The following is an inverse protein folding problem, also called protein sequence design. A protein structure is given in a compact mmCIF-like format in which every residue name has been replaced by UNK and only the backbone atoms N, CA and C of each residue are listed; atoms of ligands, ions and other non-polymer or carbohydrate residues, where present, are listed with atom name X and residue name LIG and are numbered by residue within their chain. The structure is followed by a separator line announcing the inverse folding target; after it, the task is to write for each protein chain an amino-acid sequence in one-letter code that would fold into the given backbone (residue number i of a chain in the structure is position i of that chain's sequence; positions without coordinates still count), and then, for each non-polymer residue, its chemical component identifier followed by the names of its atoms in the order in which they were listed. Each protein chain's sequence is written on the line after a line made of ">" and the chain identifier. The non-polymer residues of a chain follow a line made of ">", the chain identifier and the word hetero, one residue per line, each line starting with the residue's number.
data_IF_367284134796
#
_entry.id   IF_367284134796
#
_cell.length_a   1.000
_cell.length_b   1.000
_cell.length_c   1.000
_cell.angle_alpha   90.00
_cell.angle_beta   90.00
_cell.angle_gamma   90.00
#
_symmetry.space_group_name_H-M   'P 1'
#
loop_
_entity.id
_entity.type
_entity.pdbx_description
1 polymer ?
#
# COMPACT_ATOMS: atom_id res chain seq x y z
N UNK A 1 7.08 -1.45 5.01
CA UNK A 1 7.50 0.30 5.25
C UNK A 1 6.21 0.75 6.03
N UNK A 2 6.17 1.91 6.46
CA UNK A 2 5.35 2.64 7.22
C UNK A 2 4.02 1.44 8.39
N UNK A 3 4.77 1.11 8.99
CA UNK A 3 3.64 -0.31 9.60
C UNK A 3 3.32 0.49 10.97
N UNK A 4 3.46 1.65 11.04
CA UNK A 4 2.63 2.31 12.85
C UNK A 4 2.02 3.74 11.94
N UNK A 5 1.83 3.74 10.60
CA UNK A 5 1.34 5.49 10.06
C UNK A 5 -0.02 4.23 9.39
N UNK A 6 -1.16 4.76 9.80
CA UNK A 6 -2.74 4.79 8.70
C UNK A 6 -2.02 3.23 8.52
N UNK A 7 -2.98 2.57 10.21
CA UNK A 7 -2.71 0.76 9.64
C UNK A 7 -3.71 0.46 9.14
N UNK A 8 -4.63 0.98 8.97
CA UNK A 8 -6.34 1.04 7.59
C UNK A 8 -5.57 0.45 6.66
N UNK A 9 -4.92 1.05 6.43
CA UNK A 9 -3.83 0.80 4.66
C UNK A 9 -2.72 0.20 5.11
N UNK A 10 -2.64 -1.22 4.27
CA UNK A 10 -1.46 -2.10 4.03
C UNK A 10 -0.57 -1.48 3.08
N UNK A 11 0.92 -1.52 2.72
CA UNK A 11 1.61 -0.99 1.83
C UNK A 11 2.79 -1.84 2.48
N UNK A 12 2.99 -2.55 1.07
CA UNK A 12 4.06 -3.49 1.16
C UNK A 12 4.45 -3.95 -0.36
N UNK A 13 6.03 -3.86 -0.60
CA UNK A 13 6.73 -4.43 -1.21
C UNK A 13 6.91 -6.24 -1.21
N UNK A 14 6.43 -6.59 -2.70
CA UNK A 14 6.52 -8.10 -2.19
C UNK A 14 7.27 -8.31 -3.97
N UNK A 15 7.41 -10.03 -4.17
CA UNK A 15 7.66 -10.28 -5.51
C UNK A 15 7.40 -11.53 -6.03
N UNK A 16 6.45 -11.26 -7.33
CA UNK A 16 5.28 -12.38 -7.24
C UNK A 16 6.22 -12.95 -8.89
N UNK A 17 5.90 -14.33 -8.73
CA UNK A 17 7.15 -15.36 -9.80
C UNK A 17 8.23 -14.42 -10.33
N UNK A 18 9.23 -14.12 -9.49
CA UNK A 18 10.39 -13.29 -9.31
C UNK A 18 10.98 -11.58 -9.71
N UNK A 19 9.19 -11.07 -9.86
CA UNK A 19 9.14 -9.93 -10.62
C UNK A 19 8.75 -8.76 -9.28
N UNK A 20 9.44 -7.61 -8.84
CA UNK A 20 8.94 -7.12 -7.90
C UNK A 20 7.86 -5.77 -7.97
N UNK A 21 6.64 -6.47 -7.11
CA UNK A 21 5.35 -5.83 -6.82
C UNK A 21 4.99 -5.16 -5.84
N UNK A 22 4.52 -4.24 -5.91
CA UNK A 22 3.63 -3.32 -5.18
C UNK A 22 2.36 -4.24 -3.95
N UNK A 23 2.45 -4.18 -3.07
CA UNK A 23 1.30 -4.52 -2.16
C UNK A 23 0.12 -3.18 -2.01
N UNK A 24 -1.07 -2.84 -2.02
CA UNK A 24 -1.60 -2.32 -1.50
C UNK A 24 -2.89 -2.84 -0.87
N UNK A 25 -3.72 -2.43 0.30
CA UNK A 25 -4.56 -3.64 0.97
C UNK A 25 -5.16 -2.89 2.11
N UNK A 26 -6.30 -3.09 2.21
CA UNK A 26 -7.21 -3.05 3.32
C UNK A 26 -7.14 -3.56 4.54
N UNK A 27 -6.68 -3.18 5.56
CA UNK A 27 -6.98 -3.74 6.78
C UNK A 27 -8.19 -3.57 7.93
N UNK A 28 -9.09 -4.48 7.70
CA UNK A 28 -10.44 -4.00 8.22
C UNK A 28 -10.20 -4.80 9.61
N UNK A 29 -9.37 -5.06 10.50
CA UNK A 29 -9.23 -5.06 11.74
C UNK A 29 -9.16 -3.85 12.57
N UNK A 30 -8.69 -2.96 11.19
CA UNK A 30 -8.54 -1.13 12.10
C UNK A 30 -9.08 -0.38 11.37
N UNK A 31 -10.05 0.51 11.99
CA UNK A 31 -10.81 1.42 11.87
C UNK A 31 -12.07 1.05 10.74
N UNK A 32 -12.39 -0.15 11.07
CA UNK A 32 -13.37 -1.07 9.64
C UNK A 32 -12.58 -1.11 8.60
N UNK A 33 -11.56 -0.95 8.12
CA UNK A 33 -10.55 -0.81 6.81
C UNK A 33 -11.56 0.43 6.33
N UNK A 34 -11.77 1.67 6.57
CA UNK A 34 -12.30 2.79 6.30
C UNK A 34 -10.72 3.64 5.88
N UNK A 35 -11.29 4.24 4.35
CA UNK A 35 -10.10 4.88 3.96
C UNK A 35 -10.00 6.47 4.52
N UNK A 36 -9.24 6.59 5.20
CA UNK A 36 -8.87 8.10 5.70
C UNK A 36 -8.18 8.63 5.35
N UNK A 37 -8.37 10.27 5.75
CA UNK A 37 -6.76 11.37 4.69
C UNK A 37 -5.38 10.69 4.78
N UNK A 38 -5.20 10.21 6.24
CA UNK A 38 -3.38 9.56 6.15
C UNK A 38 -3.50 8.49 5.13
N UNK A 39 -4.64 7.80 5.70
CA UNK A 39 -4.63 6.19 4.19
C UNK A 39 -4.60 6.58 3.14
N UNK A 40 -5.33 7.53 2.82
CA UNK A 40 -5.43 7.78 0.99
C UNK A 40 -3.91 8.69 1.06
N UNK A 41 -3.06 9.44 1.45
CA UNK A 41 -2.17 10.06 1.50
C UNK A 41 -1.11 8.70 1.62
N UNK A 42 -0.75 7.92 2.05
CA UNK A 42 0.15 6.66 2.37
C UNK A 42 -0.22 6.24 1.10
N UNK A 43 -1.41 5.43 0.13
CA UNK A 43 -1.30 5.00 -0.58
C UNK A 43 -1.11 5.85 -1.90
N UNK A 44 -1.15 7.37 -2.03
CA UNK A 44 -1.29 7.69 -2.86
C UNK A 44 0.17 8.14 -2.98
N UNK A 45 1.13 7.88 -2.41
CA UNK A 45 2.37 7.96 -2.42
C UNK A 45 3.25 6.60 -2.44
N UNK A 46 2.65 5.87 -2.15
CA UNK A 46 3.17 4.54 -2.15
C UNK A 46 2.73 4.19 -3.86
N UNK A 47 1.83 4.35 -4.15
CA UNK A 47 1.19 4.08 -5.96
C UNK A 47 2.19 4.87 -6.25
N UNK A 48 2.51 5.90 -6.12
CA UNK A 48 3.44 6.90 -7.21
C UNK A 48 4.57 6.42 -7.31
N UNK A 49 5.54 6.17 -5.99
CA UNK A 49 6.46 5.49 -5.89
C UNK A 49 6.73 4.19 -6.96
N UNK A 50 5.73 3.13 -6.66
CA UNK A 50 5.62 1.90 -7.64
C UNK A 50 5.43 2.23 -9.10
N UNK A 51 4.77 3.40 -9.75
CA UNK A 51 4.90 4.12 -11.01
C UNK A 51 5.83 4.76 -11.47
N UNK A 52 6.94 5.01 -10.43
CA UNK A 52 8.13 5.79 -11.18
C UNK A 52 8.98 5.01 -11.41
N UNK A 53 8.79 3.42 -10.97
CA UNK A 53 9.74 2.19 -11.01
C UNK A 53 9.50 1.53 -11.54
N UNK A 54 8.40 1.45 -12.39
CA UNK A 54 7.26 0.45 -13.53
C UNK A 54 7.17 -0.28 -12.69
N UNK A 55 7.04 -0.69 -11.16
CA UNK A 55 6.69 -1.55 -10.23
C UNK A 55 5.41 -2.19 -10.55
N UNK A 56 4.70 -3.21 -10.94
CA UNK A 56 3.11 -3.80 -11.00
C UNK A 56 2.82 -3.80 -9.93
N UNK A 57 1.33 -3.07 -9.36
CA UNK A 57 0.83 -2.75 -8.02
C UNK A 57 -0.38 -3.69 -7.92
N UNK A 58 -0.44 -4.45 -6.57
CA UNK A 58 -1.67 -5.27 -6.31
C UNK A 58 -2.41 -4.36 -5.70
N UNK A 59 -3.72 -4.55 -5.20
CA UNK A 59 -4.41 -4.02 -4.74
C UNK A 59 -5.69 -4.94 -3.57
#
# INVERSE_FOLDING_TARGET
>A
VHALFAKNAVVGFARLAGRPVGIVANQPSVLAGVLDIDSADKIARFVRFCDCFNFPIIT
#
